data_IF_691561718145
#
_entry.id   IF_691561718145
#
_cell.length_a   1.000
_cell.length_b   1.000
_cell.length_c   1.000
_cell.angle_alpha   90.00
_cell.angle_beta   90.00
_cell.angle_gamma   90.00
#
_symmetry.space_group_name_H-M   'P 1'
#
loop_
_entity.id
_entity.type
_entity.pdbx_description
1 polymer ?
#
# COMPACT_ATOMS: atom_id res chain seq x y z
N UNK A 1 12.21 -12.10 1.03
CA UNK A 1 12.15 -11.70 -0.19
C UNK A 1 11.72 -10.72 -1.26
N UNK A 2 12.11 -9.75 -2.10
CA UNK A 2 11.56 -8.60 -2.63
C UNK A 2 10.69 -9.20 -3.86
N UNK A 3 9.61 -8.93 -4.09
CA UNK A 3 8.94 -8.98 -4.98
C UNK A 3 8.58 -7.80 -6.00
N UNK A 4 8.14 -7.22 -7.46
CA UNK A 4 7.74 -5.93 -8.11
C UNK A 4 7.07 -6.79 -9.10
N UNK A 5 5.81 -5.72 -9.04
CA UNK A 5 4.44 -6.31 -9.71
C UNK A 5 3.93 -4.78 -11.19
N UNK A 6 3.67 -5.00 -12.02
CA UNK A 6 3.29 -3.95 -12.98
C UNK A 6 2.38 -4.96 -13.46
N UNK A 7 1.45 -3.63 -13.54
CA UNK A 7 0.01 -4.43 -14.84
C UNK A 7 -0.70 -6.07 -14.41
N UNK A 8 -1.46 -5.99 -13.87
CA UNK A 8 -2.66 -6.48 -13.60
C UNK A 8 -2.84 -7.77 -12.35
N UNK A 9 -2.59 -6.93 -11.23
CA UNK A 9 -3.01 -8.09 -9.61
C UNK A 9 -4.21 -9.13 -9.95
N UNK A 10 -5.18 -8.67 -11.22
CA UNK A 10 -6.65 -9.46 -11.04
C UNK A 10 -6.11 -11.02 -12.38
N UNK A 11 -4.85 -11.01 -12.55
CA UNK A 11 -4.64 -12.10 -13.60
C UNK A 11 -3.56 -13.58 -12.63
N UNK A 12 -3.10 -12.66 -11.50
CA UNK A 12 -2.60 -13.97 -10.66
C UNK A 12 -2.91 -13.81 -9.43
N UNK A 13 -3.82 -14.67 -9.41
CA UNK A 13 -4.95 -14.76 -8.29
C UNK A 13 -4.18 -14.55 -6.34
N UNK A 14 -4.78 -13.46 -6.06
CA UNK A 14 -4.20 -13.40 -4.61
C UNK A 14 -2.09 -14.43 -4.38
N UNK A 15 -1.23 -13.73 -5.20
CA UNK A 15 -0.19 -14.65 -4.51
C UNK A 15 -0.15 -14.91 -3.11
N UNK A 16 -0.77 -16.55 -2.89
CA UNK A 16 -0.31 -17.00 -1.58
C UNK A 16 1.35 -16.87 -1.43
N UNK A 17 1.66 -15.77 -0.99
CA UNK A 17 2.98 -14.90 -0.26
C UNK A 17 2.90 -14.97 1.56
N UNK A 18 2.18 -15.69 1.73
CA UNK A 18 1.94 -14.96 3.56
C UNK A 18 3.31 -14.61 3.93
N UNK A 19 4.31 -14.71 3.98
CA UNK A 19 5.83 -14.24 4.46
C UNK A 19 6.38 -13.06 3.13
N UNK A 20 5.23 -12.54 2.51
CA UNK A 20 5.69 -11.20 1.96
C UNK A 20 5.97 -10.15 2.38
N UNK A 21 7.19 -9.66 3.13
CA UNK A 21 7.63 -8.63 3.70
C UNK A 21 7.70 -7.31 3.35
N UNK A 22 8.01 -7.35 2.27
CA UNK A 22 8.68 -6.02 1.54
C UNK A 22 7.66 -5.99 -0.05
N UNK A 23 6.83 -4.80 -0.38
CA UNK A 23 6.09 -4.53 -1.59
C UNK A 23 6.45 -3.23 -2.04
N UNK A 24 6.80 -3.52 -3.52
CA UNK A 24 6.79 -2.28 -4.26
C UNK A 24 6.12 -1.95 -5.47
N UNK A 25 4.79 -1.36 -5.53
CA UNK A 25 3.76 -1.01 -6.47
C UNK A 25 4.67 0.11 -7.41
N UNK A 26 5.19 0.19 -8.71
CA UNK A 26 5.28 0.80 -9.58
C UNK A 26 4.26 1.41 -10.89
N UNK A 27 4.03 2.71 -11.32
CA UNK A 27 3.10 2.84 -12.13
C UNK A 27 1.54 2.22 -12.55
N UNK A 28 1.19 2.28 -11.08
CA UNK A 28 -0.28 1.69 -11.03
C UNK A 28 -1.10 2.36 -10.49
N UNK A 29 -2.06 2.28 -11.03
CA UNK A 29 -3.32 2.93 -10.23
C UNK A 29 -4.34 2.07 -9.10
N UNK A 30 -3.96 2.47 -8.07
CA UNK A 30 -4.24 1.69 -7.18
C UNK A 30 -5.86 2.29 -6.39
N UNK A 31 -6.15 1.22 -6.63
CA UNK A 31 -8.14 0.71 -6.24
C UNK A 31 -7.86 -0.13 -5.16
N UNK A 32 -9.65 -0.41 -4.75
CA UNK A 32 -9.91 -0.82 -4.08
C UNK A 32 -9.59 -2.55 -4.15
N UNK A 33 -9.13 -3.22 -5.11
CA UNK A 33 -8.73 -4.87 -5.20
C UNK A 33 -7.24 -4.90 -5.00
N UNK A 34 -6.16 -3.24 -4.99
CA UNK A 34 -5.07 -3.42 -4.79
C UNK A 34 -5.01 -3.03 -3.28
N UNK A 35 -5.97 -2.52 -2.78
CA UNK A 35 -5.82 -2.30 -1.08
C UNK A 35 -6.04 -3.60 -0.47
N UNK A 36 -7.24 -4.13 -0.71
CA UNK A 36 -7.69 -5.49 -0.54
C UNK A 36 -6.78 -6.42 -0.59
N UNK A 37 -5.56 -6.32 -1.66
CA UNK A 37 -4.87 -7.53 -1.18
C UNK A 37 -3.46 -7.10 -0.58
N UNK A 38 -3.18 -5.74 -0.34
CA UNK A 38 -2.06 -4.95 0.57
C UNK A 38 -2.69 -5.91 2.21
N UNK A 39 -4.28 -5.57 2.24
CA UNK A 39 -4.59 -6.07 3.84
C UNK A 39 -4.05 -7.79 3.71
N UNK A 40 -4.33 -8.67 2.67
CA UNK A 40 -4.41 -9.71 2.82
C UNK A 40 -2.79 -10.37 3.23
N UNK A 41 -1.44 -9.56 3.46
CA UNK A 41 -0.20 -9.32 3.50
C UNK A 41 -0.03 -9.59 4.88
N UNK A 42 -0.87 -10.49 5.71
CA UNK A 42 -0.19 -10.45 7.22
C UNK A 42 1.32 -10.22 7.64
N UNK A 43 2.01 -10.37 6.20
CA UNK A 43 3.79 -9.92 7.43
C UNK A 43 4.27 -9.29 6.64
N UNK A 44 3.37 -8.19 5.82
CA UNK A 44 3.92 -7.01 5.69
C UNK A 44 4.71 -6.05 6.19
N UNK A 45 5.63 -5.45 5.82
CA UNK A 45 6.30 -4.60 6.75
C UNK A 45 6.78 -3.26 6.22
N UNK A 46 6.85 -3.70 5.13
CA UNK A 46 7.25 -1.89 4.15
C UNK A 46 6.15 -2.08 2.96
N UNK A 47 5.79 -1.14 2.21
CA UNK A 47 5.14 -0.94 1.42
C UNK A 47 5.45 0.09 0.55
N UNK A 48 6.27 0.54 -1.09
CA UNK A 48 6.41 1.28 -1.69
C UNK A 48 5.64 1.41 -2.34
N UNK A 49 5.14 3.15 -2.92
CA UNK A 49 4.44 3.22 -4.51
C UNK A 49 5.04 4.39 -4.95
N UNK A 50 5.66 3.98 -6.37
CA UNK A 50 6.46 4.72 -7.21
C UNK A 50 5.98 4.99 -8.24
N UNK A 51 5.70 6.31 -8.36
CA UNK A 51 4.96 6.57 -9.42
C UNK A 51 3.34 6.26 -9.67
N UNK A 52 2.78 5.89 -8.35
CA UNK A 52 1.41 5.67 -8.59
C UNK A 52 0.14 6.92 -8.80
N UNK A 53 -0.67 6.61 -8.98
CA UNK A 53 -1.93 7.14 -8.39
C UNK A 53 -3.05 6.10 -7.18
N UNK A 54 -3.31 7.12 -6.50
CA UNK A 54 -4.03 6.10 -5.37
C UNK A 54 -5.59 7.29 -6.03
N UNK A 55 -6.50 6.27 -6.00
CA UNK A 55 -7.83 5.99 -6.23
C UNK A 55 -8.36 6.90 -5.32
N UNK A 56 -9.66 8.04 -4.93
CA UNK A 56 -9.97 8.32 -4.11
C UNK A 56 -10.94 6.99 -2.85
N UNK A 57 -10.64 7.76 -1.94
CA UNK A 57 -11.24 6.57 -0.29
C UNK A 57 -10.47 5.58 -0.28
N UNK A 58 -9.28 4.91 -1.04
CA UNK A 58 -8.13 3.95 -1.27
C UNK A 58 -7.95 3.61 0.18
N UNK A 59 -7.33 4.81 0.96
CA UNK A 59 -6.72 4.85 2.21
C UNK A 59 -7.68 5.16 3.11
N UNK A 60 -8.89 5.44 3.33
CA UNK A 60 -9.97 5.82 4.23
C UNK A 60 -10.66 4.84 4.55
N UNK A 61 -10.43 4.04 3.69
CA UNK A 61 -11.86 2.89 4.29
C UNK A 61 -11.12 1.37 4.96
N UNK A 62 -9.82 1.44 4.43
CA UNK A 62 -9.37 0.43 4.82
C UNK A 62 -7.91 0.46 5.98
N UNK A 63 -7.69 1.91 6.64
CA UNK A 63 -6.59 1.54 7.30
C UNK A 63 -6.43 0.72 8.41
N UNK A 64 -7.96 0.44 8.97
CA UNK A 64 -7.68 -0.47 10.24
C UNK A 64 -7.75 -1.89 9.96
N UNK A 65 -7.50 -2.46 8.57
CA UNK A 65 -7.60 -3.51 7.88
C UNK A 65 -5.89 -3.62 7.67
N UNK A 66 -5.26 -2.73 7.83
CA UNK A 66 -3.73 -2.95 7.00
C UNK A 66 -2.96 -4.21 8.09
N UNK A 67 -1.90 -4.77 7.59
CA UNK A 67 -1.51 -5.55 8.22
C UNK A 67 -0.53 -5.14 9.37
N UNK A 68 -0.97 -5.69 10.71
CA UNK A 68 -0.64 -5.17 11.80
C UNK A 68 1.34 -5.15 11.70
N UNK A 69 1.86 -6.30 10.99
CA UNK A 69 3.11 -6.00 10.97
C UNK A 69 3.83 -5.06 9.94
N UNK A 70 2.82 -4.00 9.79
CA UNK A 70 3.61 -3.03 9.07
C UNK A 70 4.22 -1.87 9.38
N UNK A 71 5.35 -1.32 8.85
CA UNK A 71 6.12 -0.39 9.75
C UNK A 71 6.04 0.42 9.30
N UNK A 72 6.23 0.46 7.72
CA UNK A 72 6.87 1.77 6.91
C UNK A 72 5.73 1.94 5.43
N UNK A 73 5.55 3.21 4.85
CA UNK A 73 5.15 3.54 3.77
C UNK A 73 5.49 4.61 2.81
N UNK A 74 6.23 4.21 2.34
CA UNK A 74 6.93 5.10 1.22
C UNK A 74 5.79 5.72 -0.07
N UNK A 75 6.00 7.14 -0.35
CA UNK A 75 5.55 7.30 -1.72
C UNK A 75 6.36 7.81 -2.00
N UNK A 76 6.80 7.70 -3.13
CA UNK A 76 7.71 8.43 -4.53
C UNK A 76 7.22 8.79 -5.78
N UNK A 77 7.16 10.18 -6.08
CA UNK A 77 6.48 10.62 -7.35
C UNK A 77 5.09 10.59 -7.34
N UNK A 78 3.77 9.54 -6.43
CA UNK A 78 3.35 9.00 -6.45
C UNK A 78 2.07 10.15 -6.64
N UNK A 79 0.82 10.36 -7.06
CA UNK A 79 -0.05 11.10 -6.26
C UNK A 79 -1.17 10.66 -5.65
N UNK A 80 -1.45 11.68 -4.55
CA UNK A 80 -1.93 11.35 -3.37
C UNK A 80 -3.27 12.22 -3.04
N UNK A 81 -4.41 11.98 -3.48
CA UNK A 81 -5.86 12.77 -3.06
C UNK A 81 -5.60 13.58 -1.79
N UNK A 82 -6.38 14.73 -2.13
CA UNK A 82 -6.06 15.74 -0.80
C UNK A 82 -7.03 15.52 0.17
N UNK A 83 -8.04 14.60 0.04
CA UNK A 83 -8.64 14.24 0.61
C UNK A 83 -7.99 12.81 1.84
N UNK A 84 -7.21 12.33 1.02
CA UNK A 84 -6.55 11.06 1.45
C UNK A 84 -5.22 11.78 2.36
N UNK A 85 -4.85 13.07 2.63
CA UNK A 85 -3.43 13.46 3.03
C UNK A 85 -3.81 13.22 4.61
N UNK A 86 -5.20 13.63 4.92
CA UNK A 86 -5.22 13.63 6.61
C UNK A 86 -5.00 12.09 7.14
N UNK A 87 -4.80 11.13 6.25
CA UNK A 87 -4.85 9.69 6.60
C UNK A 87 -3.27 9.36 6.51
N UNK A 88 -2.47 10.43 5.97
CA UNK A 88 -0.98 10.29 6.11
C UNK A 88 -0.36 10.58 7.68
N UNK A 89 -0.99 11.69 8.42
CA UNK A 89 -1.28 11.65 9.79
C UNK A 89 -1.82 10.57 10.77
N UNK A 90 -2.66 9.79 10.73
CA UNK A 90 -3.70 8.49 11.17
C UNK A 90 -2.18 7.78 11.11
N UNK A 91 -1.62 7.42 10.09
CA UNK A 91 -0.55 6.16 9.67
C UNK A 91 0.82 6.33 10.58
N UNK A 92 0.93 7.89 10.70
CA UNK A 92 2.33 8.04 11.42
C UNK A 92 1.59 8.01 13.41
N UNK A 93 0.48 8.72 13.64
CA UNK A 93 -0.15 8.30 14.88
C UNK A 93 0.07 6.85 15.57
N UNK A 94 -0.29 5.87 14.44
CA UNK A 94 -0.78 4.38 14.48
C UNK A 94 1.42 3.93 14.75
N UNK A 95 2.03 4.78 14.89
CA UNK A 95 3.91 4.53 14.86
C UNK A 95 4.17 3.95 13.22
N UNK A 96 3.60 4.21 12.16
CA UNK A 96 3.78 3.73 10.96
C UNK A 96 4.96 4.73 10.15
N UNK A 97 6.04 4.61 9.67
CA UNK A 97 7.08 5.32 9.11
C UNK A 97 6.25 6.09 7.75
N UNK A 98 6.04 6.93 7.70
CA UNK A 98 5.21 7.39 6.60
C UNK A 98 6.30 8.71 5.95
N UNK A 99 7.13 8.39 4.36
CA UNK A 99 7.87 8.75 3.83
C UNK A 99 7.13 9.49 2.50
N UNK A 100 7.43 10.70 1.92
CA UNK A 100 6.84 11.08 0.71
C UNK A 100 8.42 11.99 0.11
N UNK A 101 8.32 11.65 -0.80
CA UNK A 101 9.47 11.44 -1.94
C UNK A 101 8.78 12.17 -3.45
#
# INVERSE_FOLDING_TARGET
>A
MIRFFSGSLRKYGALKSPNLEFLILVFTNVNCDIANFVIMLSSLKSLNFVKCKLNDDVLIINFNLYPPSLKSITFTKTFIPENDRFFLDVLRNFGIQVIIN
#
